data_IF_392422291426
#
_entry.id   IF_392422291426
#
_cell.length_a   1.000
_cell.length_b   1.000
_cell.length_c   1.000
_cell.angle_alpha   90.00
_cell.angle_beta   90.00
_cell.angle_gamma   90.00
#
_symmetry.space_group_name_H-M   'P 1'
#
loop_
_entity.id
_entity.type
_entity.pdbx_description
1 polymer ?
#
# COMPACT_ATOMS: atom_id res chain seq x y z
N UNK A 1 -4.52 -3.88 -10.10
CA UNK A 1 -4.93 -3.62 -8.76
C UNK A 1 -5.33 -2.04 -8.96
N UNK A 2 -7.01 -1.62 -8.61
CA UNK A 2 -7.37 -0.42 -8.07
C UNK A 2 -7.35 0.04 -6.75
N UNK A 3 -7.31 1.29 -5.91
CA UNK A 3 -7.24 1.14 -4.68
C UNK A 3 -8.38 2.88 -4.46
N UNK A 4 -9.15 2.91 -4.26
CA UNK A 4 -9.63 4.13 -3.96
C UNK A 4 -9.32 4.18 -2.13
N UNK A 5 -8.92 5.53 -1.87
CA UNK A 5 -8.81 5.60 -0.43
C UNK A 5 -9.99 6.99 -0.11
N UNK A 6 -10.70 6.72 0.64
CA UNK A 6 -11.71 8.37 1.03
C UNK A 6 -11.59 9.02 2.45
N UNK A 7 -11.17 10.09 2.37
CA UNK A 7 -10.51 10.44 3.53
C UNK A 7 -11.24 11.94 3.46
N UNK A 8 -11.05 12.91 4.78
CA UNK A 8 -11.42 14.43 4.86
C UNK A 8 -10.43 15.13 3.75
N UNK A 9 -9.17 14.17 4.59
CA UNK A 9 -7.88 15.10 3.92
C UNK A 9 -6.78 14.39 2.53
N UNK A 10 -7.42 14.27 1.60
CA UNK A 10 -6.80 13.11 0.74
C UNK A 10 -5.64 13.31 0.43
N UNK A 11 -4.96 14.52 0.15
CA UNK A 11 -3.61 14.79 -0.20
C UNK A 11 -2.18 14.05 1.19
N UNK A 12 -3.17 13.87 2.56
CA UNK A 12 -2.07 13.02 3.45
C UNK A 12 -1.76 11.32 2.91
N UNK A 13 -2.60 10.96 2.44
CA UNK A 13 -2.53 9.47 1.91
C UNK A 13 -2.43 9.86 0.34
N UNK A 14 -2.55 10.41 -0.43
CA UNK A 14 -1.67 10.68 -1.54
C UNK A 14 -0.35 10.27 -2.18
N UNK A 15 0.26 11.41 -1.06
CA UNK A 15 1.65 12.25 -1.39
C UNK A 15 2.47 11.05 -1.41
N UNK A 16 2.71 9.84 -0.16
CA UNK A 16 4.05 9.33 0.11
C UNK A 16 3.42 7.84 -1.23
N UNK A 17 2.03 7.78 -1.69
CA UNK A 17 2.34 6.69 -2.74
C UNK A 17 2.36 7.38 -4.43
N UNK A 18 2.09 8.62 -4.30
CA UNK A 18 2.64 8.94 -5.47
C UNK A 18 4.52 8.90 -6.20
N UNK A 19 5.15 9.05 -4.97
CA UNK A 19 6.61 8.56 -5.37
C UNK A 19 7.11 7.12 -5.37
N UNK A 20 8.53 7.23 -5.91
CA UNK A 20 9.58 5.94 -5.15
C UNK A 20 9.01 4.53 -6.65
N UNK A 21 8.47 3.19 -5.38
CA UNK A 21 8.42 1.98 -6.28
C UNK A 21 6.83 1.93 -6.44
N UNK A 22 6.02 2.55 -5.65
CA UNK A 22 4.50 2.78 -5.74
C UNK A 22 4.15 4.02 -6.86
N UNK A 23 4.91 5.23 -6.63
CA UNK A 23 4.21 5.87 -8.20
C UNK A 23 5.07 5.64 -9.41
N UNK A 24 6.43 4.63 -9.43
CA UNK A 24 6.42 3.91 -10.38
C UNK A 24 5.47 2.91 -10.86
N UNK A 25 5.06 1.99 -9.78
CA UNK A 25 3.79 0.82 -9.63
C UNK A 25 2.94 1.45 -10.69
N UNK A 26 2.13 2.75 -10.04
CA UNK A 26 1.53 3.40 -11.08
C UNK A 26 1.39 4.01 -12.56
N UNK A 27 2.89 4.35 -13.07
CA UNK A 27 3.04 4.80 -13.96
C UNK A 27 3.21 3.44 -14.99
N UNK A 28 3.35 2.11 -14.62
CA UNK A 28 3.41 1.14 -14.91
C UNK A 28 2.06 0.20 -15.43
N UNK A 29 1.19 0.97 -14.79
CA UNK A 29 -0.20 0.70 -15.19
C UNK A 29 -0.90 -1.15 -14.03
N UNK A 30 0.35 -0.98 -13.20
CA UNK A 30 0.44 -2.19 -12.31
C UNK A 30 -0.55 -2.33 -11.20
N UNK A 31 -0.85 -0.81 -10.10
CA UNK A 31 -1.70 -0.32 -9.78
C UNK A 31 -2.51 0.80 -10.21
N UNK A 32 -3.77 1.41 -10.16
CA UNK A 32 -4.07 2.34 -10.05
C UNK A 32 -4.79 2.85 -8.52
N UNK A 33 -4.36 4.33 -8.02
CA UNK A 33 -4.49 4.63 -6.60
C UNK A 33 -5.50 6.08 -6.74
N UNK A 34 -6.50 6.07 -6.04
CA UNK A 34 -7.17 7.50 -6.27
C UNK A 34 -7.47 7.41 -4.37
N UNK A 35 -7.16 9.02 -4.44
CA UNK A 35 -7.58 9.50 -2.91
C UNK A 35 -8.19 10.18 -3.30
N UNK A 36 -9.61 10.16 -2.69
CA UNK A 36 -10.87 11.02 -2.71
C UNK A 36 -11.18 12.05 -1.04
N UNK A 37 -11.78 13.06 -1.68
CA UNK A 37 -12.13 13.93 -0.53
C UNK A 37 -14.06 13.62 -0.44
N UNK A 38 -14.08 12.72 1.08
CA UNK A 38 -15.39 12.29 1.55
C UNK A 38 -16.54 13.73 0.93
N UNK A 39 -16.19 14.89 1.36
CA UNK A 39 -17.03 15.69 0.95
C UNK A 39 -17.85 16.02 -0.44
N UNK A 40 -16.73 15.69 -1.66
CA UNK A 40 -17.59 15.70 -2.70
C UNK A 40 -19.13 14.62 -2.61
N UNK A 41 -18.85 13.87 -1.83
CA UNK A 41 -20.49 13.33 -1.69
C UNK A 41 -21.54 13.58 -0.46
N UNK A 42 -20.38 14.76 0.35
CA UNK A 42 -21.94 15.46 1.41
C UNK A 42 -23.05 16.59 0.14
N UNK A 43 -24.31 16.41 0.29
CA UNK A 43 -25.18 17.03 -0.63
C UNK A 43 -25.99 18.43 -0.16
N UNK A 44 -25.62 18.62 1.38
CA UNK A 44 -25.90 20.34 1.83
C UNK A 44 -24.91 21.11 1.27
N UNK A 45 -25.18 22.30 1.53
CA UNK A 45 -24.53 23.43 1.21
C UNK A 45 -23.18 23.38 1.91
N UNK A 46 -23.03 23.55 2.71
CA UNK A 46 -21.65 23.15 3.62
C UNK A 46 -20.88 22.20 3.70
N UNK A 47 -21.09 21.43 2.93
CA UNK A 47 -20.45 20.23 2.38
C UNK A 47 -20.05 19.26 4.00
N UNK A 48 -20.87 19.18 5.19
CA UNK A 48 -20.76 18.91 6.57
C UNK A 48 -21.04 17.02 6.33
N UNK A 49 -19.89 16.81 7.00
CA UNK A 49 -19.17 15.50 7.27
C UNK A 49 -19.57 14.80 7.90
N UNK A 50 -19.37 15.56 9.32
CA UNK A 50 -19.78 15.19 10.41
C UNK A 50 -20.84 15.73 11.64
N UNK A 51 -21.49 15.33 12.55
CA UNK A 51 -22.70 15.91 13.69
C UNK A 51 -21.88 15.32 14.97
N UNK A 52 -22.60 16.03 15.99
CA UNK A 52 -22.37 15.73 17.18
C UNK A 52 -22.65 14.39 17.84
N UNK A 53 -22.39 13.69 18.44
CA UNK A 53 -22.45 11.90 18.49
C UNK A 53 -24.02 12.23 19.29
N UNK A 54 -24.88 10.98 19.00
CA UNK A 54 -25.73 10.43 20.38
C UNK A 54 -25.15 10.51 21.28
N UNK A 55 -25.96 10.43 22.21
CA UNK A 55 -25.87 10.21 23.98
C UNK A 55 -24.93 11.39 24.75
N UNK A 56 -24.65 12.35 23.97
CA UNK A 56 -24.30 13.17 24.40
C UNK A 56 -22.52 13.53 25.16
N UNK A 57 -21.56 12.51 24.20
CA UNK A 57 -20.12 12.47 24.21
C UNK A 57 -19.77 13.72 23.37
N UNK A 58 -18.45 14.12 24.31
CA UNK A 58 -17.78 15.08 23.29
C UNK A 58 -17.10 14.78 22.17
N UNK A 59 -16.56 16.16 21.22
CA UNK A 59 -16.52 15.76 20.19
C UNK A 59 -17.09 15.47 18.98
N UNK A 60 -16.89 15.13 17.69
CA UNK A 60 -17.93 14.92 16.33
C UNK A 60 -17.80 13.43 16.09
N UNK A 61 -18.71 12.62 15.79
CA UNK A 61 -18.85 11.98 14.87
C UNK A 61 -18.78 12.26 13.23
N UNK A 62 -18.51 11.44 12.34
CA UNK A 62 -18.34 11.02 10.50
C UNK A 62 -19.96 10.13 9.97
N UNK A 63 -20.83 11.35 9.89
CA UNK A 63 -22.11 11.13 9.57
C UNK A 63 -21.64 9.58 8.42
N UNK A 64 -23.15 8.83 8.35
CA UNK A 64 -22.90 7.82 7.77
C UNK A 64 -23.25 7.96 5.95
N UNK A 65 -24.49 9.34 5.76
CA UNK A 65 -24.94 9.39 4.07
C UNK A 65 -23.47 9.78 3.40
N UNK A 66 -22.58 10.44 3.42
CA UNK A 66 -21.38 10.62 3.03
C UNK A 66 -20.39 9.12 2.15
N UNK A 67 -20.33 8.47 3.26
CA UNK A 67 -19.74 7.38 2.88
C UNK A 67 -20.70 6.11 2.07
N UNK A 68 -22.09 6.18 2.55
CA UNK A 68 -22.87 5.26 1.70
C UNK A 68 -22.35 5.77 0.72
N UNK A 69 -22.83 7.22 0.36
CA UNK A 69 -22.93 7.38 -1.45
C UNK A 69 -21.58 7.04 -1.87
N UNK A 70 -20.67 7.39 -1.00
CA UNK A 70 -19.29 7.40 -1.65
C UNK A 70 -19.03 6.07 -2.35
N UNK A 71 -19.27 5.16 -1.19
CA UNK A 71 -18.74 3.68 -1.48
C UNK A 71 -19.64 3.07 -2.39
N UNK A 72 -20.90 3.73 -2.57
CA UNK A 72 -22.01 3.17 -4.02
C UNK A 72 -21.68 3.40 -5.02
N UNK A 73 -21.03 4.87 -5.06
CA UNK A 73 -21.02 5.42 -6.46
C UNK A 73 -19.28 4.73 -6.87
N UNK A 74 -18.27 4.30 -6.28
CA UNK A 74 -17.17 3.61 -6.37
C UNK A 74 -17.32 2.35 -6.81
N UNK A 75 -18.19 1.95 -6.19
CA UNK A 75 -18.52 0.14 -6.55
C UNK A 75 -18.86 0.05 -7.90
N UNK A 76 -19.92 0.85 -8.07
CA UNK A 76 -20.27 1.01 -9.31
C UNK A 76 -19.87 1.34 -10.66
N UNK A 77 -18.59 2.22 -10.69
CA UNK A 77 -17.13 2.76 -11.29
C UNK A 77 -16.43 0.95 -11.92
N UNK A 78 -16.74 1.25 -13.53
CA UNK A 78 -16.06 0.04 -13.68
C UNK A 78 -14.41 0.77 -14.02
N UNK A 79 -13.50 -0.16 -14.24
CA UNK A 79 -12.32 0.12 -14.52
C UNK A 79 -11.98 0.48 -16.00
N UNK A 80 -11.91 1.86 -15.77
CA UNK A 80 -11.20 2.72 -17.35
C UNK A 80 -10.37 1.81 -17.54
N UNK A 81 -10.49 1.29 -18.85
CA UNK A 81 -9.63 0.38 -19.82
C UNK A 81 -8.88 1.79 -20.82
N UNK A 82 -8.18 2.53 -20.18
CA UNK A 82 -7.43 3.76 -21.14
C UNK A 82 -6.87 4.70 -20.58
N UNK A 83 -5.38 4.87 -20.57
CA UNK A 83 -4.84 5.75 -20.55
C UNK A 83 -4.81 6.90 -20.37
N UNK A 84 -5.64 7.81 -19.21
CA UNK A 84 -5.72 9.27 -18.86
C UNK A 84 -4.65 9.25 -18.00
N UNK A 85 -3.85 9.95 -18.84
CA UNK A 85 -3.09 10.90 -17.71
C UNK A 85 -3.74 12.35 -17.67
N UNK A 86 -4.05 12.62 -16.43
CA UNK A 86 -4.59 13.91 -16.59
C UNK A 86 -3.65 14.90 -16.62
N UNK A 87 -2.99 15.93 -17.80
CA UNK A 87 -2.49 17.09 -18.33
C UNK A 87 -3.02 17.82 -16.88
N UNK A 88 -1.76 18.22 -15.97
CA UNK A 88 -1.31 19.25 -15.18
C UNK A 88 -1.11 20.67 -16.26
N UNK A 89 -2.29 21.76 -16.44
CA UNK A 89 -1.92 22.65 -17.24
C UNK A 89 -0.76 23.15 -16.51
N UNK A 90 0.46 23.35 -16.90
CA UNK A 90 1.44 24.19 -17.01
C UNK A 90 1.24 25.37 -18.25
N UNK A 91 0.88 26.46 -18.04
CA UNK A 91 1.35 27.62 -18.84
C UNK A 91 2.56 28.43 -18.38
N UNK A 92 3.87 28.27 -19.20
CA UNK A 92 4.76 29.04 -19.40
C UNK A 92 5.70 28.58 -20.41
N UNK A 93 5.29 29.53 -21.75
CA UNK A 93 6.18 29.31 -23.05
C UNK A 93 7.38 29.50 -23.26
N UNK A 94 8.20 28.70 -24.32
CA UNK A 94 8.87 29.23 -24.95
C UNK A 94 9.66 28.50 -26.18
N UNK A 95 9.57 28.95 -26.90
CA UNK A 95 10.20 28.03 -28.26
C UNK A 95 11.32 27.74 -28.82
N UNK A 96 11.89 26.47 -29.66
CA UNK A 96 12.92 26.27 -30.51
C UNK A 96 13.54 24.93 -29.79
N UNK A 97 14.24 23.99 -30.48
CA UNK A 97 14.25 24.00 -31.78
C UNK A 97 14.49 22.35 -32.77
N UNK A 98 14.28 22.07 -33.55
CA UNK A 98 14.72 21.13 -34.19
C UNK A 98 15.36 20.05 -34.22
N UNK A 99 15.07 18.92 -34.77
CA UNK A 99 15.69 17.78 -35.38
C UNK A 99 16.58 16.11 -34.88
N UNK A 100 16.21 15.26 -35.53
CA UNK A 100 16.59 14.04 -35.95
C UNK A 100 16.88 12.72 -35.04
N UNK A 101 15.80 12.06 -35.70
CA UNK A 101 16.31 10.15 -35.13
C UNK A 101 15.13 8.85 -35.48
N UNK A 102 14.21 8.30 -36.54
CA UNK A 102 13.77 7.53 -36.81
C UNK A 102 14.96 6.34 -36.42
N UNK A 103 14.56 5.65 -35.51
CA UNK A 103 14.89 3.93 -35.32
C UNK A 103 13.59 3.47 -35.11
N UNK A 104 13.29 2.32 -36.43
CA UNK A 104 12.58 1.41 -36.55
C UNK A 104 11.97 0.38 -34.79
N UNK A 105 10.45 0.73 -35.06
CA UNK A 105 9.86 -0.09 -34.01
C UNK A 105 9.78 -1.69 -35.07
N UNK A 106 10.44 -2.57 -34.37
CA UNK A 106 10.03 -4.00 -34.50
C UNK A 106 9.00 -4.19 -33.80
N UNK A 107 8.03 -5.07 -34.66
CA UNK A 107 7.19 -5.68 -34.44
C UNK A 107 6.90 -7.15 -33.34
N UNK A 108 6.60 -6.64 -32.23
CA UNK A 108 6.75 -7.60 -31.89
C UNK A 108 5.25 -8.70 -31.12
N UNK A 109 4.43 -9.07 -32.16
CA UNK A 109 3.09 -9.62 -31.72
C UNK A 109 3.57 -11.10 -31.87
N UNK A 110 3.52 -11.75 -30.34
CA UNK A 110 3.64 -12.78 -30.08
C UNK A 110 2.10 -13.30 -28.99
N UNK A 111 1.34 -13.95 -28.99
CA UNK A 111 0.48 -14.18 -28.04
C UNK A 111 0.40 -14.35 -26.78
N UNK A 112 -0.10 -13.18 -26.28
CA UNK A 112 -0.15 -14.00 -24.80
C UNK A 112 -1.06 -13.65 -24.72
N UNK A 113 -1.52 -14.99 -23.62
CA UNK A 113 -3.13 -15.52 -22.98
C UNK A 113 -3.23 -14.33 -22.24
N UNK A 114 -4.37 -13.55 -22.46
CA UNK A 114 -5.15 -12.65 -21.54
C UNK A 114 -5.20 -13.35 -20.62
N UNK A 115 -4.78 -13.18 -19.66
CA UNK A 115 -5.68 -13.42 -18.06
C UNK A 115 -6.49 -12.54 -17.64
N UNK A 116 -7.66 -13.34 -17.82
CA UNK A 116 -8.85 -12.88 -17.23
C UNK A 116 -8.71 -12.76 -15.84
N UNK A 117 -8.33 -11.67 -15.57
CA UNK A 117 -7.81 -10.78 -14.21
C UNK A 117 -8.81 -10.91 -13.26
N UNK A 118 -10.37 -10.89 -12.81
CA UNK A 118 -11.20 -10.84 -12.53
C UNK A 118 -11.94 -9.64 -12.69
N UNK A 119 -12.04 -9.48 -13.04
CA UNK A 119 -12.39 -7.42 -13.55
C UNK A 119 -13.99 -6.92 -12.86
N UNK A 120 -14.48 -8.09 -12.42
CA UNK A 120 -16.47 -8.33 -12.03
C UNK A 120 -15.53 -8.22 -10.58
N UNK A 121 -14.54 -8.96 -9.75
CA UNK A 121 -14.48 -9.30 -8.06
C UNK A 121 -15.44 -8.04 -7.54
N UNK A 122 -16.32 -7.46 -6.61
CA UNK A 122 -17.00 -6.52 -6.01
C UNK A 122 -16.00 -5.78 -5.17
N UNK A 123 -15.37 -4.21 -4.90
CA UNK A 123 -14.78 -3.89 -4.26
C UNK A 123 -14.59 -4.07 -2.98
N UNK A 124 -13.67 -4.71 -2.17
CA UNK A 124 -13.80 -5.06 -0.83
C UNK A 124 -13.46 -3.51 0.03
N UNK A 125 -14.15 -3.48 0.90
CA UNK A 125 -14.45 -2.32 1.76
C UNK A 125 -13.13 -2.41 3.30
N UNK A 126 -12.61 -1.62 3.63
CA UNK A 126 -11.58 -1.73 4.57
C UNK A 126 -11.62 -0.43 5.14
N UNK A 127 -11.79 -0.69 6.39
CA UNK A 127 -11.78 0.21 7.47
C UNK A 127 -10.74 0.80 8.37
N UNK A 128 -9.78 1.78 7.85
CA UNK A 128 -8.44 2.12 9.16
C UNK A 128 -8.88 2.36 10.44
N UNK A 129 -9.21 1.65 11.32
CA UNK A 129 -9.70 1.93 12.47
C UNK A 129 -8.23 1.00 13.93
N UNK A 130 -8.39 1.84 15.12
CA UNK A 130 -7.67 1.38 15.58
C UNK A 130 -8.27 0.17 16.57
N UNK A 131 -9.43 -0.22 16.32
CA UNK A 131 -10.42 -1.18 17.04
C UNK A 131 -10.11 -2.60 16.06
N UNK A 132 -9.68 -2.31 15.21
CA UNK A 132 -9.79 -3.34 13.82
C UNK A 132 -8.13 -4.41 13.77
N UNK A 133 -8.48 -6.10 13.38
CA UNK A 133 -7.73 -6.91 13.65
C UNK A 133 -6.20 -6.08 12.81
N UNK A 134 -4.63 -6.50 13.88
CA UNK A 134 -3.85 -5.88 13.74
C UNK A 134 -3.34 -6.23 12.48
N UNK A 135 -2.80 -5.37 11.96
CA UNK A 135 -2.30 -5.62 10.28
C UNK A 135 -0.59 -6.22 10.23
N UNK A 136 -0.27 -7.32 9.64
CA UNK A 136 1.09 -7.75 9.51
C UNK A 136 0.32 -8.08 8.00
N UNK A 137 2.51 -8.48 7.63
CA UNK A 137 2.72 -9.18 6.41
C UNK A 137 1.45 -10.41 5.68
N UNK A 138 1.22 -11.31 6.25
CA UNK A 138 0.53 -12.02 5.72
C UNK A 138 -1.02 -11.57 5.27
N UNK A 139 -1.57 -10.36 6.42
CA UNK A 139 -2.96 -9.39 6.19
C UNK A 139 -2.07 -9.06 4.57
N UNK A 140 -1.09 -8.22 4.56
CA UNK A 140 -0.95 -7.45 3.39
C UNK A 140 -0.86 -8.15 2.17
N UNK A 141 -0.66 -10.02 1.82
CA UNK A 141 -0.61 -10.78 1.35
C UNK A 141 -1.92 -11.05 1.11
N UNK A 142 -2.84 -11.26 1.99
CA UNK A 142 -4.11 -11.78 1.49
C UNK A 142 -4.84 -10.38 0.64
N UNK A 143 -4.09 -9.19 0.47
CA UNK A 143 -4.88 -8.28 -0.06
C UNK A 143 -4.52 -7.87 -1.44
N UNK A 144 -2.87 -8.61 -1.14
CA UNK A 144 -2.12 -8.04 -2.69
C UNK A 144 -3.13 -9.00 -3.93
N UNK A 145 -3.94 -8.98 -4.53
CA UNK A 145 -4.63 -10.00 -5.24
C UNK A 145 -4.36 -8.73 -6.63
N UNK A 146 -4.07 -9.16 -7.62
CA UNK A 146 -3.64 -8.44 -8.94
C UNK A 146 -4.91 -8.57 -9.60
N UNK A 147 -5.82 -7.37 -10.15
CA UNK A 147 -7.00 -7.25 -10.50
C UNK A 147 -7.80 -6.43 -9.59
N UNK A 148 -7.58 -7.26 -8.52
CA UNK A 148 -8.73 -6.37 -7.24
C UNK A 148 -8.64 -5.33 -6.93
N UNK A 149 -10.20 -4.93 -6.27
CA UNK A 149 -10.69 -3.38 -6.13
C UNK A 149 -10.65 -3.29 -5.07
N UNK A 150 -9.45 -1.98 -4.25
CA UNK A 150 -10.38 -2.04 -2.85
C UNK A 150 -10.78 -0.62 -2.42
N UNK A 151 -11.61 -0.44 -2.07
CA UNK A 151 -12.33 1.09 -0.94
C UNK A 151 -11.55 1.05 0.56
N UNK A 152 -10.77 1.66 0.75
CA UNK A 152 -9.90 2.02 2.17
C UNK A 152 -10.79 3.45 2.75
N UNK A 153 -11.48 3.30 3.67
CA UNK A 153 -12.38 4.10 4.60
C UNK A 153 -11.35 4.90 5.63
N UNK A 154 -11.22 6.11 5.40
CA UNK A 154 -10.18 6.96 6.91
C UNK A 154 -11.69 7.55 7.59
N UNK A 155 -11.52 7.02 9.12
CA UNK A 155 -11.53 7.73 9.73
C UNK A 155 -11.18 9.10 10.43
N UNK A 156 -12.00 10.15 11.04
CA UNK A 156 -11.44 11.35 11.39
C UNK A 156 -11.79 11.49 12.62
N UNK A 157 -11.94 12.23 13.82
CA UNK A 157 -13.15 12.91 15.19
C UNK A 157 -12.61 11.70 15.81
N UNK A 158 -13.88 11.36 16.44
CA UNK A 158 -13.85 9.82 17.42
C UNK A 158 -14.82 8.54 16.90
N UNK A 159 -14.53 8.73 15.30
CA UNK A 159 -14.65 7.80 14.79
C UNK A 159 -15.51 8.11 13.49
N UNK A 160 -16.43 6.83 12.88
CA UNK A 160 -17.25 6.60 12.07
C UNK A 160 -18.91 6.40 12.33
N UNK A 161 -19.51 6.86 12.37
CA UNK A 161 -21.40 6.18 12.42
C UNK A 161 -20.70 4.62 12.36
N UNK A 162 -21.55 3.97 13.57
CA UNK A 162 -21.43 2.78 13.26
C UNK A 162 -22.31 1.95 12.23
N UNK A 163 -23.48 2.23 11.43
CA UNK A 163 -23.89 1.98 10.69
C UNK A 163 -22.95 1.78 9.34
N UNK A 164 -22.13 2.38 9.30
CA UNK A 164 -21.41 2.18 8.25
C UNK A 164 -20.14 1.19 8.18
N UNK A 165 -19.97 0.73 9.80
CA UNK A 165 -19.07 -0.24 9.84
C UNK A 165 -20.29 -1.22 9.80
N UNK A 166 -21.04 -1.58 10.41
CA UNK A 166 -22.21 -2.74 10.33
C UNK A 166 -22.67 -3.07 8.29
N UNK A 167 -22.62 -1.84 7.77
CA UNK A 167 -23.43 -2.32 6.47
C UNK A 167 -22.49 -2.30 4.98
N UNK A 168 -21.39 -1.17 5.66
CA UNK A 168 -20.63 -1.28 4.06
C UNK A 168 -19.01 -1.47 4.64
N UNK A 169 -18.36 -2.12 5.99
CA UNK A 169 -17.60 -2.34 5.60
C UNK A 169 -17.44 -3.98 5.48
N UNK A 170 -16.21 -4.60 4.88
CA UNK A 170 -16.08 -6.17 5.00
C UNK A 170 -14.98 -5.95 6.05
N UNK A 171 -14.25 -5.15 6.63
CA UNK A 171 -12.39 -5.52 7.46
C UNK A 171 -12.34 -4.13 8.13
N UNK A 172 -12.09 -4.36 9.23
CA UNK A 172 -11.10 -3.07 10.28
C UNK A 172 -10.46 -3.80 10.23
N UNK A 173 -9.05 -2.64 9.94
CA UNK A 173 -7.32 -3.09 10.08
C UNK A 173 -6.68 -1.81 10.83
N UNK A 174 -6.08 -2.21 11.76
CA UNK A 174 -5.25 -1.49 12.89
C UNK A 174 -4.26 -2.03 12.28
N UNK A 175 -2.76 -0.37 12.12
CA UNK A 175 -1.44 -0.66 11.71
C UNK A 175 -0.79 -0.91 13.39
N UNK A 176 -1.53 -0.55 14.83
CA UNK A 176 -0.70 -1.07 15.79
C UNK A 176 -1.63 -0.33 16.75
N UNK A 177 -1.46 -0.83 17.75
CA UNK A 177 -1.79 -0.06 18.82
C UNK A 177 -1.30 1.11 19.67
N UNK A 178 -1.90 2.12 18.76
CA UNK A 178 -1.67 3.76 19.12
C UNK A 178 -3.05 4.05 17.90
N UNK A 179 -3.13 5.54 18.40
CA UNK A 179 -4.11 6.07 17.88
C UNK A 179 -3.51 7.39 17.05
N UNK A 180 -3.70 7.71 16.01
CA UNK A 180 -3.53 8.83 15.06
C UNK A 180 -4.48 9.97 14.89
N UNK A 181 -4.28 10.77 15.05
CA UNK A 181 -4.73 11.81 13.96
C UNK A 181 -6.23 11.74 13.37
N UNK A 182 -6.25 10.53 11.92
CA UNK A 182 -6.71 10.58 11.17
C UNK A 182 -6.64 9.17 10.54
N UNK A 183 -7.33 8.47 10.31
CA UNK A 183 -6.72 7.26 9.20
C UNK A 183 -5.59 7.47 8.01
N UNK A 184 -5.83 8.38 7.61
CA UNK A 184 -5.09 8.60 5.99
C UNK A 184 -3.44 8.29 6.14
N UNK A 185 -2.95 8.51 7.21
CA UNK A 185 -1.53 8.22 7.16
C UNK A 185 -1.66 5.91 7.56
N UNK A 186 -2.77 5.32 8.27
CA UNK A 186 -2.51 3.83 8.34
C UNK A 186 -3.12 3.35 6.30
N UNK A 187 -4.02 3.93 6.30
CA UNK A 187 -4.52 3.86 4.62
C UNK A 187 -3.28 4.06 3.70
N UNK A 188 -2.26 4.95 3.94
CA UNK A 188 -1.26 4.97 3.31
C UNK A 188 0.22 3.87 3.37
N UNK A 189 -0.02 3.67 4.96
CA UNK A 189 0.84 2.26 5.58
C UNK A 189 0.71 0.93 4.56
N UNK A 190 -0.95 1.00 4.95
CA UNK A 190 -1.99 -0.46 4.43
C UNK A 190 -1.51 -0.67 2.77
N UNK A 191 -2.08 0.42 1.88
CA UNK A 191 -1.47 0.63 0.83
C UNK A 191 -0.27 -0.11 -0.16
N UNK A 192 0.79 0.37 0.90
CA UNK A 192 2.31 0.75 0.49
C UNK A 192 2.51 -0.73 0.48
N UNK A 193 2.31 -1.52 1.67
CA UNK A 193 2.68 -2.59 2.06
C UNK A 193 2.09 -3.71 1.42
N UNK A 194 0.40 -3.92 0.91
CA UNK A 194 0.23 -4.43 -0.16
C UNK A 194 0.41 -4.35 -1.48
N UNK A 195 0.74 -3.25 -1.92
CA UNK A 195 0.91 -3.02 -3.45
C UNK A 195 2.62 -2.96 -3.64
N UNK A 196 3.82 -3.58 -2.85
CA UNK A 196 4.93 -3.74 -3.00
C UNK A 196 4.89 -5.28 -3.44
N UNK A 197 3.85 -5.84 -2.95
CA UNK A 197 3.71 -7.61 -2.90
C UNK A 197 3.15 -7.86 -4.23
N UNK A 198 2.84 -7.12 -5.12
CA UNK A 198 2.15 -6.89 -6.35
C UNK A 198 3.11 -7.45 -7.27
N UNK A 199 2.70 -8.60 -8.42
CA UNK A 199 3.76 -8.68 -9.08
C UNK A 199 4.38 -7.77 -10.16
N UNK A 200 5.53 -7.57 -10.22
CA UNK A 200 6.20 -6.80 -11.10
C UNK A 200 6.77 -5.56 -10.03
N UNK A 201 5.64 -5.17 -9.04
CA UNK A 201 6.18 -3.75 -8.35
C UNK A 201 7.68 -4.07 -7.90
N UNK A 202 8.25 -4.62 -7.44
CA UNK A 202 9.39 -5.21 -7.16
C UNK A 202 10.55 -5.87 -8.03
N UNK A 203 11.62 -4.39 -8.25
CA UNK A 203 12.37 -5.23 -9.23
C UNK A 203 13.10 -6.48 -9.51
N UNK A 204 13.15 -7.14 -8.14
CA UNK A 204 13.77 -8.36 -8.39
C UNK A 204 12.50 -9.20 -7.58
N UNK A 205 12.04 -10.56 -8.32
CA UNK A 205 10.99 -11.02 -7.65
C UNK A 205 11.98 -12.23 -6.59
N UNK A 206 12.77 -12.28 -6.26
CA UNK A 206 13.69 -12.47 -4.89
C UNK A 206 13.26 -11.55 -4.10
N UNK A 207 13.16 -10.54 -3.62
CA UNK A 207 13.35 -9.61 -3.30
C UNK A 207 12.28 -9.56 -1.93
N UNK A 208 10.65 -10.05 -2.52
CA UNK A 208 10.06 -10.54 -1.53
C UNK A 208 10.40 -11.25 -0.49
N UNK A 209 10.44 -12.88 -1.11
CA UNK A 209 10.82 -13.71 0.01
C UNK A 209 11.86 -13.27 1.21
N UNK A 210 12.90 -12.51 0.49
CA UNK A 210 13.78 -12.46 1.17
C UNK A 210 13.58 -11.73 2.18
N UNK A 211 12.79 -10.66 2.25
CA UNK A 211 12.52 -9.51 3.58
C UNK A 211 11.95 -10.65 5.00
N UNK A 212 11.80 -9.40 5.74
CA UNK A 212 11.23 -9.65 7.18
C UNK A 212 10.23 -9.76 7.32
N UNK A 213 9.53 -10.96 7.92
CA UNK A 213 8.38 -12.03 8.05
C UNK A 213 7.92 -13.22 6.81
N UNK A 214 8.73 -12.62 5.67
CA UNK A 214 8.10 -13.46 4.82
C UNK A 214 8.51 -14.95 4.86
N UNK A 215 9.50 -15.01 5.51
CA UNK A 215 10.24 -16.53 5.79
C UNK A 215 10.16 -17.14 7.46
N UNK A 216 8.74 -15.76 8.00
CA UNK A 216 8.57 -16.34 9.54
C UNK A 216 9.96 -15.63 10.51
N UNK A 217 11.41 -15.42 9.82
CA UNK A 217 12.50 -14.19 10.71
C UNK A 217 12.57 -12.93 9.99
N UNK A 218 13.01 -12.37 10.58
CA UNK A 218 14.04 -11.18 10.75
C UNK A 218 14.72 -11.14 9.57
N UNK A 219 15.22 -10.43 8.73
CA UNK A 219 16.00 -10.17 7.73
C UNK A 219 17.55 -10.01 8.46
N UNK A 220 18.24 -10.77 7.94
CA UNK A 220 19.80 -10.73 8.10
C UNK A 220 20.24 -9.45 7.84
N UNK A 221 21.90 -8.85 8.58
CA UNK A 221 22.32 -7.69 8.29
C UNK A 221 22.84 -7.41 6.87
N UNK A 222 22.24 -6.41 6.20
CA UNK A 222 22.94 -6.13 4.57
C UNK A 222 24.15 -5.37 5.04
N UNK A 223 25.15 -5.41 3.90
CA UNK A 223 26.77 -4.60 3.93
C UNK A 223 26.82 -4.52 2.94
N UNK A 224 27.55 -2.75 2.36
CA UNK A 224 27.77 -2.55 1.15
C UNK A 224 29.29 -2.06 1.42
N UNK A 225 29.45 -1.40 -0.01
CA UNK A 225 31.02 -0.74 -0.15
C UNK A 225 30.92 0.33 0.53
N UNK A 226 32.22 0.81 1.39
CA UNK A 226 33.63 0.05 1.53
C UNK A 226 33.67 -1.11 1.89
N UNK A 227 34.55 -1.93 2.00
CA UNK A 227 34.97 -2.97 2.82
C UNK A 227 35.12 -2.60 3.94
N UNK A 228 35.75 -1.83 4.70
CA UNK A 228 35.63 -1.59 6.31
C UNK A 228 35.74 -0.01 5.77
N UNK A 229 34.73 0.37 7.03
CA UNK A 229 34.89 1.87 7.19
C UNK A 229 35.12 2.04 8.96
N UNK A 230 35.99 3.03 9.62
CA UNK A 230 36.12 3.86 11.01
C UNK A 230 36.25 2.26 11.46
N UNK A 231 37.59 1.00 10.87
CA UNK A 231 37.44 -0.17 11.88
C UNK A 231 36.48 -1.04 11.51
N UNK A 232 35.00 -0.63 11.28
CA UNK A 232 34.30 -1.77 10.88
C UNK A 232 34.61 -2.86 9.72
N UNK A 233 34.69 -3.81 9.91
CA UNK A 233 34.66 -5.01 8.50
C UNK A 233 33.48 -5.11 8.09
N UNK A 234 33.19 -5.61 6.98
CA UNK A 234 32.39 -6.67 6.58
C UNK A 234 32.69 -8.05 6.48
N UNK A 235 31.74 -9.11 7.46
CA UNK A 235 32.33 -10.31 7.45
C UNK A 235 32.99 -11.15 6.24
N UNK A 236 34.52 -11.45 6.50
CA UNK A 236 34.93 -12.15 5.40
C UNK A 236 33.90 -13.10 4.70
N UNK A 237 33.53 -13.99 5.13
CA UNK A 237 32.05 -14.76 4.55
C UNK A 237 31.50 -14.34 3.22
N UNK A 238 31.21 -12.94 3.56
CA UNK A 238 30.50 -12.14 2.55
C UNK A 238 31.16 -11.69 1.45
N UNK A 239 32.70 -11.72 1.34
CA UNK A 239 33.89 -11.27 0.16
C UNK A 239 33.96 -12.46 -0.54
N UNK A 240 33.83 -13.75 0.07
CA UNK A 240 34.19 -15.49 -0.24
C UNK A 240 33.69 -15.52 -1.34
N UNK A 241 32.76 -14.98 -2.34
CA UNK A 241 32.20 -15.93 -3.59
C UNK A 241 31.32 -17.11 -3.14
N UNK A 242 31.62 -17.92 -1.47
CA UNK A 242 30.48 -19.42 -1.64
C UNK A 242 29.28 -18.89 -1.64
N UNK A 243 28.62 -19.11 -2.49
CA UNK A 243 27.08 -18.72 -2.57
C UNK A 243 26.68 -19.71 -0.76
N UNK A 244 27.20 -20.78 -0.76
CA UNK A 244 26.50 -21.67 0.40
C UNK A 244 26.90 -21.19 1.88
N UNK A 245 28.57 -21.06 1.61
CA UNK A 245 28.35 -20.75 2.94
C UNK A 245 27.84 -19.07 3.42
N UNK A 246 27.99 -18.28 2.32
CA UNK A 246 26.90 -16.77 2.67
C UNK A 246 25.63 -16.85 3.12
N UNK A 247 24.82 -18.25 2.43
CA UNK A 247 23.76 -18.02 2.54
C UNK A 247 23.58 -18.91 3.85
N UNK A 248 23.97 -19.53 4.10
CA UNK A 248 24.05 -20.46 5.62
C UNK A 248 24.62 -19.23 6.52
N UNK A 249 25.30 -18.21 6.38
CA UNK A 249 25.88 -17.52 7.39
C UNK A 249 24.49 -16.17 7.51
N UNK A 250 24.22 -16.46 6.47
CA UNK A 250 22.64 -14.93 6.18
C UNK A 250 21.13 -15.96 7.19
N UNK A 251 21.19 -17.19 6.58
CA UNK A 251 20.26 -17.89 7.50
C UNK A 251 20.12 -17.80 9.08
N UNK A 252 21.84 -17.70 9.99
CA UNK A 252 22.24 -17.99 11.29
C UNK A 252 21.82 -16.40 11.68
N UNK A 253 22.18 -15.39 10.73
CA UNK A 253 22.14 -14.26 11.14
C UNK A 253 20.96 -13.72 11.38
N UNK A 254 19.85 -13.80 10.76
CA UNK A 254 18.16 -13.83 10.29
C UNK A 254 18.36 -14.40 11.80
N UNK A 255 18.47 -15.80 11.97
CA UNK A 255 17.81 -16.61 13.33
C UNK A 255 18.20 -16.09 14.94
N UNK A 256 19.58 -15.58 14.90
CA UNK A 256 20.09 -14.78 16.38
C UNK A 256 19.50 -13.81 16.04
N UNK A 257 19.04 -12.84 14.76
CA UNK A 257 18.38 -11.34 15.20
C UNK A 257 16.85 -12.06 15.40
N UNK A 258 16.31 -12.67 15.15
CA UNK A 258 14.83 -13.12 15.51
C UNK A 258 14.98 -13.53 16.85
N UNK A 259 15.74 -14.42 17.06
CA UNK A 259 15.53 -14.84 18.82
C UNK A 259 16.16 -13.34 19.56
N UNK A 260 16.57 -12.66 19.38
CA UNK A 260 16.99 -11.43 20.55
C UNK A 260 15.65 -10.58 20.22
N UNK A 261 15.00 -10.22 19.41
CA UNK A 261 14.58 -8.86 18.87
C UNK A 261 12.73 -9.41 18.67
N UNK A 262 12.53 -10.53 18.26
CA UNK A 262 11.56 -10.91 17.76
C UNK A 262 10.76 -12.36 18.28
N UNK A 263 11.26 -12.75 19.36
CA UNK A 263 10.94 -14.07 19.99
C UNK A 263 9.77 -15.07 19.57
N UNK A 264 8.91 -13.87 19.67
CA UNK A 264 7.55 -14.48 19.65
C UNK A 264 7.27 -15.19 17.58
N UNK A 265 7.93 -14.76 16.84
CA UNK A 265 7.88 -15.24 15.55
C UNK A 265 7.99 -16.74 15.07
N UNK A 266 9.18 -16.90 16.61
CA UNK A 266 9.87 -18.36 16.58
C UNK A 266 9.03 -19.04 17.21
N UNK A 267 8.46 -20.89 16.79
CA UNK A 267 7.74 -21.71 17.56
C UNK A 267 8.91 -21.80 19.08
N UNK A 268 7.92 -22.30 19.33
CA UNK A 268 8.72 -22.57 21.44
C UNK A 268 10.20 -23.25 21.64
N UNK A 269 10.34 -24.08 21.04
CA UNK A 269 11.49 -25.22 20.69
C UNK A 269 12.99 -24.24 20.36
N UNK A 270 12.09 -22.96 19.80
CA UNK A 270 13.53 -22.56 18.67
C UNK A 270 13.81 -20.78 19.50
N UNK A 271 13.04 -20.68 20.52
CA UNK A 271 13.06 -19.07 21.13
C UNK A 271 13.99 -18.82 21.74
N UNK A 272 14.70 -20.46 23.04
CA UNK A 272 16.07 -20.12 23.67
C UNK A 272 17.13 -20.15 22.96
#
# INVERSE_FOLDING_TARGET
MRIDILSLFPAIAAAPLAESMIGKAQQRGLVSIHAHNLRDWARDKHRTTDDAPYGGSQGMVMKCEPFFEAVESLRDRRPETGTHLTEANDQTGSANDEEAGASKRKDLSSGGEELDLGVNAPARVVLMSPAGRRFDQRIAAEYAVPGSRLIVLCGHYEGIDQRVIDHLVDDEISIGDYVLTNGALAAAVFTDAVVRLLPGVLGDAQSAPDDSFSSGLLEFPQYTRPVEYRGWRVPDVLLSGNHGAIADWRRQKALEKTRRVRPDLLPEDKRL
#
